data_IF_023005043737
#
_entry.id   IF_023005043737
#
_cell.length_a   1.000
_cell.length_b   1.000
_cell.length_c   1.000
_cell.angle_alpha   90.00
_cell.angle_beta   90.00
_cell.angle_gamma   90.00
#
_symmetry.space_group_name_H-M   'P 1'
#
loop_
_entity.id
_entity.type
_entity.pdbx_description
1 polymer ?
#
# COMPACT_ATOMS: atom_id res chain seq x y z
N UNK A 1 -3.50 9.49 -7.82
CA UNK A 1 -3.86 7.87 -8.53
C UNK A 1 -2.83 7.17 -7.84
N UNK A 2 -3.56 5.71 -7.82
CA UNK A 2 -2.21 4.68 -6.50
C UNK A 2 -2.24 3.93 -7.77
N UNK A 3 -0.90 3.13 -7.82
CA UNK A 3 -0.19 1.73 -8.77
C UNK A 3 -0.03 0.97 -7.84
N UNK A 4 0.06 -0.03 -8.00
CA UNK A 4 0.57 -1.22 -6.83
C UNK A 4 0.98 -2.47 -7.96
N UNK A 5 2.58 -2.77 -7.86
CA UNK A 5 3.38 -3.75 -8.57
C UNK A 5 3.75 -5.37 -7.99
N UNK A 6 3.45 -6.23 -7.78
CA UNK A 6 3.51 -6.98 -6.97
C UNK A 6 4.75 -7.99 -7.90
N UNK A 7 5.86 -8.50 -7.47
CA UNK A 7 7.04 -9.07 -8.07
C UNK A 7 6.99 -10.24 -7.15
N UNK A 8 7.86 -11.05 -7.38
CA UNK A 8 7.88 -12.48 -6.51
C UNK A 8 7.92 -11.76 -5.07
N UNK A 9 9.16 -11.15 -4.79
CA UNK A 9 9.91 -10.83 -3.84
C UNK A 9 9.62 -9.76 -3.42
N UNK A 10 9.03 -8.44 -3.95
CA UNK A 10 8.85 -6.91 -3.41
C UNK A 10 7.30 -6.78 -3.93
N UNK A 11 6.88 -5.00 -3.14
CA UNK A 11 5.97 -4.83 -3.72
C UNK A 11 6.45 -3.49 -4.13
N UNK A 12 5.55 -3.15 -5.12
CA UNK A 12 6.30 -1.54 -5.31
C UNK A 12 4.76 -0.54 -5.02
N UNK A 13 4.37 0.76 -4.29
CA UNK A 13 3.65 1.13 -4.29
C UNK A 13 3.55 2.52 -4.77
N UNK A 14 3.36 3.09 -5.67
CA UNK A 14 2.80 4.64 -6.21
C UNK A 14 1.85 5.57 -5.91
N UNK A 15 1.97 6.14 -5.23
CA UNK A 15 1.20 7.55 -5.43
C UNK A 15 1.30 8.64 -6.17
N UNK A 16 0.64 9.10 -6.83
CA UNK A 16 1.03 10.27 -7.31
C UNK A 16 -0.53 11.16 -7.72
N UNK A 17 -0.41 11.98 -7.07
CA UNK A 17 -1.56 13.04 -6.93
C UNK A 17 -2.00 13.56 -8.24
N UNK A 18 -3.67 13.78 -8.79
CA UNK A 18 -3.45 14.39 -9.75
C UNK A 18 -3.07 16.18 -9.45
N UNK A 19 -2.57 16.95 -8.56
CA UNK A 19 -2.89 18.15 -8.21
C UNK A 19 -1.41 18.81 -9.03
N UNK A 20 -1.37 20.09 -9.88
CA UNK A 20 -0.44 20.39 -10.29
C UNK A 20 0.80 20.86 -9.25
N UNK A 21 1.83 20.34 -9.39
CA UNK A 21 3.07 20.61 -9.11
C UNK A 21 3.37 19.30 -7.74
N UNK A 22 2.60 18.74 -7.29
CA UNK A 22 2.97 17.64 -6.06
C UNK A 22 3.52 16.49 -6.59
N UNK A 23 5.05 16.17 -5.97
CA UNK A 23 5.73 15.31 -6.50
C UNK A 23 5.15 13.77 -6.34
N UNK A 24 5.09 12.63 -6.84
CA UNK A 24 4.48 11.42 -6.92
C UNK A 24 5.59 10.91 -5.70
N UNK A 25 4.76 9.74 -4.85
CA UNK A 25 5.70 8.94 -4.12
C UNK A 25 5.64 7.64 -4.24
N UNK A 26 6.91 7.10 -4.77
CA UNK A 26 6.83 5.62 -4.62
C UNK A 26 7.65 5.23 -3.11
N UNK A 27 7.12 3.77 -2.47
CA UNK A 27 7.23 2.81 -1.71
C UNK A 27 8.00 1.79 -2.01
N UNK A 28 8.85 0.60 -1.96
CA UNK A 28 9.07 -0.57 -2.15
C UNK A 28 9.53 -0.89 -1.12
N UNK A 29 9.29 -2.20 -0.90
CA UNK A 29 9.78 -3.07 0.24
C UNK A 29 9.58 -4.50 0.09
N UNK A 30 10.47 -5.47 0.14
CA UNK A 30 10.41 -6.61 0.42
C UNK A 30 9.20 -7.24 1.34
N UNK A 31 8.75 -8.35 0.39
CA UNK A 31 7.37 -9.11 0.96
C UNK A 31 7.10 -9.49 2.56
N UNK A 32 8.65 -9.89 3.12
CA UNK A 32 8.99 -10.51 4.47
C UNK A 32 9.68 -9.28 5.60
N UNK A 33 9.34 -8.01 4.87
CA UNK A 33 9.58 -6.79 6.10
C UNK A 33 8.23 -7.34 6.65
N UNK A 34 6.93 -7.42 5.78
CA UNK A 34 5.55 -7.64 6.49
C UNK A 34 5.45 -7.91 7.10
N UNK A 35 4.62 -8.04 8.64
CA UNK A 35 4.11 -8.59 9.34
C UNK A 35 4.12 -10.30 8.71
N UNK A 36 4.17 -11.33 9.74
CA UNK A 36 3.99 -12.74 9.10
C UNK A 36 1.67 -12.83 8.76
N UNK A 37 1.41 -12.30 9.57
CA UNK A 37 -0.32 -12.10 9.65
C UNK A 37 -0.87 -11.43 9.00
N UNK A 38 -0.16 -9.97 8.44
CA UNK A 38 -0.54 -9.22 7.07
C UNK A 38 -0.31 -9.58 5.87
N UNK A 39 0.99 -10.37 5.71
CA UNK A 39 1.16 -11.26 4.46
C UNK A 39 -0.18 -12.30 4.23
N UNK A 40 -0.09 -12.99 4.88
CA UNK A 40 -1.27 -14.24 5.01
C UNK A 40 -2.40 -13.59 4.94
N UNK A 41 -2.75 -12.53 5.31
CA UNK A 41 -3.89 -11.58 4.44
C UNK A 41 -3.96 -11.20 3.06
N UNK A 42 -3.24 -10.42 2.81
CA UNK A 42 -2.69 -10.21 1.47
C UNK A 42 -2.43 -10.95 0.31
N UNK A 43 -2.19 -12.07 0.92
CA UNK A 43 -1.23 -12.79 -0.46
C UNK A 43 -2.70 -13.63 -1.14
N UNK A 44 -4.02 -13.58 -0.41
CA UNK A 44 -5.30 -14.06 -0.96
C UNK A 44 -6.27 -12.92 -1.65
N UNK A 45 -5.14 -11.73 -2.12
CA UNK A 45 -6.03 -10.75 -2.57
C UNK A 45 -5.38 -10.36 -4.09
N UNK A 46 -6.07 -10.54 -5.01
CA UNK A 46 -5.44 -10.28 -6.60
C UNK A 46 -4.93 -9.26 -6.04
N UNK A 47 -4.80 -8.01 -6.35
CA UNK A 47 -4.03 -7.17 -6.09
C UNK A 47 -2.40 -7.01 -5.60
N UNK A 48 -2.57 -8.10 -4.78
CA UNK A 48 -1.24 -8.46 -4.10
C UNK A 48 -0.67 -9.57 -4.62
N UNK A 49 -1.11 -10.07 -5.64
CA UNK A 49 -0.92 -11.46 -6.67
C UNK A 49 0.10 -11.45 -7.83
N UNK A 50 1.42 -11.56 -7.66
CA UNK A 50 2.50 -11.49 -9.03
C UNK A 50 1.84 -11.41 -10.00
N UNK A 51 1.98 -10.93 -11.31
CA UNK A 51 1.36 -11.49 -12.73
C UNK A 51 0.06 -10.74 -13.20
N UNK A 52 -0.37 -10.46 -12.19
CA UNK A 52 -2.16 -9.81 -12.34
C UNK A 52 -2.27 -8.39 -13.07
N UNK A 53 -0.87 -7.64 -13.48
CA UNK A 53 -1.26 -7.34 -14.35
C UNK A 53 -0.96 -5.43 -13.77
N UNK A 54 -0.56 -5.36 -12.28
CA UNK A 54 -0.64 -4.54 -11.78
C UNK A 54 -2.35 -3.52 -11.59
N UNK A 55 -2.47 -3.51 -10.09
CA UNK A 55 -3.72 -2.52 -9.82
C UNK A 55 -3.72 -1.01 -9.76
N UNK A 56 -4.31 -0.45 -10.40
CA UNK A 56 -4.53 0.96 -10.37
C UNK A 56 -5.78 1.73 -9.82
N UNK A 57 -5.95 2.26 -9.43
CA UNK A 57 -6.83 3.24 -8.78
C UNK A 57 -7.27 4.67 -8.78
N UNK A 58 -8.24 5.39 -9.25
CA UNK A 58 -8.37 6.48 -8.91
C UNK A 58 -9.01 7.19 -7.96
N UNK A 59 -8.13 7.89 -6.89
CA UNK A 59 -8.31 8.07 -6.11
C UNK A 59 -9.21 9.81 -5.46
N UNK A 60 -10.68 9.83 -4.72
CA UNK A 60 -10.54 11.37 -4.72
C UNK A 60 -9.69 12.31 -3.48
N UNK A 61 -9.80 13.28 -3.71
CA UNK A 61 -9.55 14.61 -2.37
C UNK A 61 -9.22 13.68 -1.18
N UNK A 62 -9.85 13.46 -0.52
CA UNK A 62 -9.59 12.40 0.77
C UNK A 62 -8.35 11.48 0.69
N UNK A 63 -8.80 10.84 0.23
CA UNK A 63 -8.09 9.75 0.01
C UNK A 63 -6.59 9.75 -0.52
N UNK A 64 -7.00 10.90 -1.60
CA UNK A 64 -5.32 11.15 -1.72
C UNK A 64 -4.68 11.67 -0.85
N UNK A 65 -4.74 12.55 0.39
CA UNK A 65 -4.75 13.15 1.56
C UNK A 65 -4.53 12.25 2.57
N UNK A 66 -4.91 10.93 1.87
CA UNK A 66 -4.76 9.95 3.75
C UNK A 66 -3.80 9.25 3.24
N UNK A 67 -3.75 8.52 2.27
CA UNK A 67 -2.63 7.96 1.45
C UNK A 67 -1.73 8.72 1.60
N UNK A 68 -1.20 9.67 0.84
CA UNK A 68 -0.40 10.82 0.80
C UNK A 68 -0.02 10.99 2.25
N UNK A 69 -0.50 11.03 3.67
CA UNK A 69 0.10 10.66 4.68
C UNK A 69 0.82 9.81 5.35
N UNK A 70 0.42 8.84 4.99
CA UNK A 70 1.03 7.19 5.09
C UNK A 70 2.54 7.43 4.90
N UNK A 71 2.64 7.90 2.95
CA UNK A 71 3.71 8.09 2.62
C UNK A 71 4.53 8.94 3.28
N UNK A 72 4.54 9.68 4.10
CA UNK A 72 5.22 10.76 4.53
C UNK A 72 5.59 10.34 5.81
N UNK A 73 4.81 9.59 6.95
CA UNK A 73 5.25 8.85 7.92
C UNK A 73 6.28 8.15 7.79
N UNK A 74 5.85 6.97 6.46
CA UNK A 74 6.97 6.03 6.12
C UNK A 74 8.65 7.08 5.52
N UNK A 75 8.37 8.04 5.14
CA UNK A 75 9.76 8.75 4.70
C UNK A 75 10.39 9.50 5.75
N UNK A 76 9.70 10.37 6.48
CA UNK A 76 10.19 10.41 7.88
C UNK A 76 11.23 9.82 8.90
N UNK A 77 10.38 8.36 8.98
CA UNK A 77 11.18 7.55 9.71
C UNK A 77 12.37 6.84 9.36
N UNK A 78 12.63 7.41 7.44
CA UNK A 78 13.31 6.34 7.33
C UNK A 78 14.80 7.61 6.97
N UNK A 79 15.73 7.05 8.21
CA UNK A 79 16.85 8.22 8.60
C UNK A 79 16.80 9.15 9.70
N UNK A 80 15.86 8.37 10.44
CA UNK A 80 15.36 9.43 11.81
C UNK A 80 16.18 9.33 13.15
N UNK A 81 17.19 8.25 12.81
CA UNK A 81 17.98 8.00 13.92
C UNK A 81 16.99 7.20 14.99
N UNK A 82 15.89 6.89 14.88
CA UNK A 82 15.09 6.42 15.96
C UNK A 82 15.56 4.76 16.27
N UNK A 83 15.80 3.77 17.43
CA UNK A 83 15.96 2.65 17.30
C UNK A 83 14.49 1.89 17.01
N UNK A 84 13.62 2.45 16.77
CA UNK A 84 12.27 1.36 16.36
C UNK A 84 11.55 2.00 15.17
N UNK A 85 12.55 2.49 13.91
CA UNK A 85 12.00 3.40 12.80
C UNK A 85 11.60 1.89 11.81
N UNK A 86 12.54 1.55 11.82
CA UNK A 86 11.82 0.42 11.27
C UNK A 86 10.80 -0.50 11.29
N UNK A 87 10.14 -0.74 12.76
CA UNK A 87 8.45 -1.07 13.40
C UNK A 87 7.94 -0.09 13.11
N UNK A 88 7.88 1.39 13.37
CA UNK A 88 6.85 2.28 12.65
C UNK A 88 6.61 1.86 11.37
N UNK A 89 7.89 2.15 10.23
CA UNK A 89 7.36 1.48 8.75
C UNK A 89 6.77 0.24 8.79
N UNK A 90 7.29 -0.72 9.65
CA UNK A 90 5.99 -2.03 9.33
C UNK A 90 4.76 -1.26 9.46
N UNK A 91 4.50 -0.65 10.58
CA UNK A 91 3.15 -0.02 11.09
C UNK A 91 2.53 0.40 9.72
N UNK A 92 3.35 1.73 9.60
CA UNK A 92 2.88 2.31 8.57
C UNK A 92 2.53 1.60 7.16
N UNK A 93 3.17 0.67 6.69
CA UNK A 93 3.23 -0.24 6.10
C UNK A 93 1.88 -0.91 5.88
N UNK A 94 1.33 -1.56 6.78
CA UNK A 94 0.37 -2.23 7.56
C UNK A 94 -1.02 -1.29 7.26
N UNK A 95 -0.95 -0.21 7.61
CA UNK A 95 -1.67 0.76 7.45
C UNK A 95 -2.17 1.44 5.92
N UNK A 96 -0.83 1.34 4.92
CA UNK A 96 -0.97 1.69 3.74
C UNK A 96 -1.88 0.09 2.74
N UNK A 97 -1.53 -0.96 3.57
CA UNK A 97 -1.97 -2.05 3.10
C UNK A 97 -3.65 -2.46 3.44
N UNK A 98 -3.58 -2.11 4.33
CA UNK A 98 -5.07 -1.76 4.72
C UNK A 98 -5.91 -0.53 4.16
N UNK A 99 -5.25 0.46 3.93
CA UNK A 99 -5.77 1.47 2.99
C UNK A 99 -6.18 1.16 1.28
N UNK A 100 -5.71 0.17 0.89
CA UNK A 100 -5.32 -0.41 -0.28
C UNK A 100 -6.57 -1.67 -0.26
N UNK A 101 -6.81 -2.22 0.69
CA UNK A 101 -7.92 -3.31 0.73
C UNK A 101 -9.08 -3.01 1.14
N UNK A 102 -9.15 -1.86 1.98
CA UNK A 102 -10.60 -0.69 1.44
C UNK A 102 -10.95 -0.34 0.86
N UNK A 103 -10.21 0.15 -0.39
CA UNK A 103 -10.35 0.50 -1.66
C UNK A 103 -10.31 -0.24 -2.90
N UNK A 104 -10.07 -1.55 -2.38
CA UNK A 104 -10.03 -2.79 -3.51
C UNK A 104 -11.79 -3.30 -3.30
N UNK A 105 -12.18 -3.50 -1.72
CA UNK A 105 -13.56 -3.63 -1.40
C UNK A 105 -14.38 -3.01 -1.76
N UNK A 106 -14.31 -1.21 -1.95
CA UNK A 106 -15.64 -0.54 -2.44
C UNK A 106 -15.47 -0.68 -3.90
N UNK A 107 -14.64 -0.85 -4.49
CA UNK A 107 -14.77 -1.05 -6.46
C UNK A 107 -14.97 -2.67 -6.59
N UNK A 108 -14.85 -3.55 -5.83
CA UNK A 108 -14.94 -5.06 -5.94
C UNK A 108 -16.02 -5.61 -4.60
N UNK A 109 -16.70 -5.15 -4.07
CA UNK A 109 -17.63 -5.68 -3.10
C UNK A 109 -17.76 -7.16 -3.15
N UNK A 110 -18.21 -7.35 -4.76
CA UNK A 110 -18.24 -9.38 -4.60
C UNK A 110 -17.42 -10.91 -4.42
N UNK A 111 -16.26 -10.17 -4.47
CA UNK A 111 -15.37 -11.03 -3.74
C UNK A 111 -15.09 -11.60 -2.68
N UNK A 112 -15.18 -10.92 -1.70
CA UNK A 112 -15.22 -11.29 -0.23
C UNK A 112 -16.34 -12.20 -0.14
N UNK A 113 -17.57 -12.01 -0.31
CA UNK A 113 -18.87 -12.74 0.36
C UNK A 113 -19.06 -14.77 0.59
N UNK A 114 -17.72 -14.63 -0.47
CA UNK A 114 -18.31 -16.54 -0.89
C UNK A 114 -16.76 -16.84 -0.10
N UNK A 115 -16.25 -16.57 1.26
CA UNK A 115 -15.52 -17.69 1.87
C UNK A 115 -16.26 -17.27 3.29
N UNK A 116 -17.59 -18.25 3.48
CA UNK A 116 -17.97 -18.63 4.70
C UNK A 116 -18.47 -20.06 4.51
#
# INVERSE_FOLDING_TARGET
MLIIISTADLYIIGHFPRQDGTAGWICFFRKDFLPASTRRHISRLPVFTPGAGGSLYFLDERQNQDVGSIFRKIKEEKGSGYIFSDDLQRTYLVELVHFITRLHQQHFPSILASSN
#
